data_IF_832456010483
#
_entry.id   IF_832456010483
#
_cell.length_a   1.000
_cell.length_b   1.000
_cell.length_c   1.000
_cell.angle_alpha   90.00
_cell.angle_beta   90.00
_cell.angle_gamma   90.00
#
_symmetry.space_group_name_H-M   'P 1'
#
loop_
_entity.id
_entity.type
_entity.pdbx_description
1 polymer ?
#
# COMPACT_ATOMS: atom_id res chain seq x y z
N UNK A 1 -10.97 63.99 20.81
CA UNK A 1 -10.24 62.60 21.39
C UNK A 1 -11.06 61.45 20.89
N UNK A 2 -11.96 61.47 20.91
CA UNK A 2 -12.97 60.03 20.79
C UNK A 2 -12.97 59.87 19.44
N UNK A 3 -13.14 60.66 18.41
CA UNK A 3 -13.00 60.39 17.09
C UNK A 3 -11.32 59.65 16.45
N UNK A 4 -10.45 59.85 17.18
CA UNK A 4 -9.02 59.59 16.61
C UNK A 4 -9.08 58.08 17.43
N UNK A 5 -9.39 57.83 18.02
CA UNK A 5 -9.71 56.57 19.15
C UNK A 5 -10.77 55.85 18.13
N UNK A 6 -11.35 56.05 17.51
CA UNK A 6 -12.79 55.64 17.20
C UNK A 6 -11.77 55.06 15.47
N UNK A 7 -10.93 55.65 15.35
CA UNK A 7 -10.22 55.50 13.41
C UNK A 7 -9.34 54.43 14.00
N UNK A 8 -8.50 54.72 14.95
CA UNK A 8 -7.45 53.61 15.17
C UNK A 8 -8.45 51.72 15.81
N UNK A 9 -9.16 52.47 16.24
CA UNK A 9 -10.13 50.89 16.35
C UNK A 9 -10.61 50.31 15.17
N UNK A 10 -10.69 51.15 14.51
CA UNK A 10 -11.22 50.94 13.11
C UNK A 10 -10.37 50.23 11.77
N UNK A 11 -9.29 50.94 12.16
CA UNK A 11 -7.91 50.07 11.67
C UNK A 11 -7.28 49.00 11.93
N UNK A 12 -7.76 48.94 13.77
CA UNK A 12 -7.15 48.05 14.27
C UNK A 12 -8.58 46.24 13.69
N UNK A 13 -9.48 46.80 13.87
CA UNK A 13 -10.43 46.23 13.30
C UNK A 13 -10.61 45.58 11.68
N UNK A 14 -10.05 46.61 10.94
CA UNK A 14 -9.56 46.43 9.31
C UNK A 14 -8.34 45.41 9.26
N UNK A 15 -7.21 45.44 9.89
CA UNK A 15 -6.21 44.98 10.05
C UNK A 15 -5.84 43.92 10.93
N UNK A 16 -6.79 42.93 11.54
CA UNK A 16 -6.82 41.62 11.66
C UNK A 16 -7.61 41.25 11.12
N UNK A 17 -6.96 41.02 10.13
CA UNK A 17 -7.60 39.97 8.55
C UNK A 17 -7.36 38.50 9.52
N UNK A 18 -7.88 37.96 9.71
CA UNK A 18 -8.49 36.65 9.68
C UNK A 18 -7.71 35.72 9.19
N UNK A 19 -6.72 35.52 8.76
CA UNK A 19 -5.93 34.62 8.16
C UNK A 19 -6.37 33.15 8.62
N UNK A 20 -7.38 32.51 8.05
CA UNK A 20 -7.63 30.91 8.00
C UNK A 20 -6.84 29.93 7.83
N UNK A 21 -5.74 30.27 8.20
CA UNK A 21 -4.93 29.04 7.91
C UNK A 21 -5.66 27.81 8.03
N UNK A 22 -5.28 27.37 6.86
CA UNK A 22 -5.89 25.94 6.81
C UNK A 22 -4.82 24.64 6.82
N UNK A 23 -5.24 24.03 8.38
CA UNK A 23 -4.11 23.30 8.21
C UNK A 23 -4.54 21.77 8.16
N UNK A 24 -4.43 20.73 7.63
CA UNK A 24 -4.77 19.54 7.06
C UNK A 24 -3.79 18.92 8.06
N UNK A 25 -4.06 17.95 9.30
CA UNK A 25 -3.85 16.93 9.82
C UNK A 25 -3.57 15.30 8.42
N UNK A 26 -2.63 15.10 8.70
CA UNK A 26 -2.11 13.98 7.50
C UNK A 26 -2.20 12.98 8.38
N UNK A 27 -2.13 11.93 8.98
CA UNK A 27 -2.37 10.32 9.39
C UNK A 27 -1.85 9.04 8.20
N UNK A 28 -0.34 8.45 8.08
CA UNK A 28 -0.18 7.48 7.76
C UNK A 28 0.19 6.67 8.46
N UNK A 29 -0.81 6.40 9.22
CA UNK A 29 -0.61 5.20 10.31
C UNK A 29 0.57 4.97 11.43
N UNK A 30 1.65 5.23 10.47
CA UNK A 30 3.33 5.15 11.01
C UNK A 30 3.48 6.49 12.09
N UNK A 31 3.28 7.64 11.07
CA UNK A 31 3.28 9.03 11.24
C UNK A 31 2.34 9.71 11.21
N UNK A 32 2.10 10.89 12.24
CA UNK A 32 1.58 12.37 11.70
C UNK A 32 1.86 13.81 12.16
N UNK A 33 1.43 14.28 10.56
CA UNK A 33 2.30 15.47 9.90
C UNK A 33 1.25 16.63 9.93
N UNK A 34 1.01 17.64 10.73
CA UNK A 34 -0.02 18.82 10.02
C UNK A 34 1.13 19.67 8.67
N UNK A 35 0.07 19.50 7.76
CA UNK A 35 0.93 20.22 6.77
C UNK A 35 -0.52 21.24 6.41
N UNK A 36 0.20 22.59 6.38
CA UNK A 36 -0.60 24.02 5.65
C UNK A 36 -0.51 24.26 4.36
N UNK A 37 -1.52 23.39 3.61
CA UNK A 37 -1.44 24.01 1.91
C UNK A 37 -0.82 24.91 1.81
N UNK A 38 0.06 25.44 1.18
CA UNK A 38 0.37 26.49 0.28
C UNK A 38 -0.43 26.91 -0.74
N UNK A 39 -1.84 26.92 -0.60
CA UNK A 39 -2.75 27.72 -2.01
C UNK A 39 -2.19 29.06 -1.72
N UNK A 40 -0.94 29.79 -2.83
CA UNK A 40 -1.18 31.01 -3.23
C UNK A 40 -2.59 31.35 -4.10
N UNK A 41 -3.02 32.50 -3.53
CA UNK A 41 -4.32 32.46 -3.97
C UNK A 41 -4.82 32.28 -5.82
N UNK A 42 -3.48 32.35 -6.59
CA UNK A 42 -3.59 32.39 -7.56
C UNK A 42 -2.51 30.90 -8.41
N UNK A 43 -2.31 30.35 -7.73
CA UNK A 43 -1.46 29.36 -8.14
C UNK A 43 -2.55 27.99 -8.78
N UNK A 44 -2.33 28.22 -9.96
CA UNK A 44 -3.08 27.61 -11.07
C UNK A 44 -2.79 25.93 -10.90
N UNK A 45 -3.38 24.75 -10.89
CA UNK A 45 -2.85 23.59 -10.54
C UNK A 45 -1.55 23.35 -11.95
N UNK A 46 -1.97 23.89 -12.83
CA UNK A 46 -0.99 23.81 -14.38
C UNK A 46 0.55 23.96 -13.95
N UNK A 47 0.70 24.66 -12.58
CA UNK A 47 1.48 24.76 -11.99
C UNK A 47 2.26 23.23 -11.20
N UNK A 48 1.65 22.66 -11.21
CA UNK A 48 2.03 21.52 -10.48
C UNK A 48 1.85 20.27 -11.19
N UNK A 49 1.52 20.43 -12.69
CA UNK A 49 1.50 19.44 -13.30
C UNK A 49 3.03 19.85 -14.27
N UNK A 50 3.49 17.75 -14.09
CA UNK A 50 4.58 17.42 -14.46
C UNK A 50 4.48 17.13 -15.64
N UNK A 51 5.22 17.13 -16.96
CA UNK A 51 5.26 16.35 -18.40
C UNK A 51 5.95 15.10 -17.80
N UNK A 52 5.57 14.17 -18.77
CA UNK A 52 6.04 12.59 -18.60
C UNK A 52 7.61 11.81 -17.90
N UNK A 53 8.13 13.41 -18.69
CA UNK A 53 9.85 13.05 -18.22
C UNK A 53 10.23 13.65 -17.28
N UNK A 54 9.74 15.10 -17.11
CA UNK A 54 10.02 15.24 -15.57
C UNK A 54 8.99 14.99 -14.22
N UNK A 55 8.18 14.01 -14.73
CA UNK A 55 7.88 13.02 -13.81
C UNK A 55 8.99 11.51 -13.30
N UNK A 56 9.34 11.29 -14.57
CA UNK A 56 10.07 10.51 -13.99
C UNK A 56 11.27 10.59 -13.82
N UNK A 57 11.87 11.55 -13.99
CA UNK A 57 13.08 12.79 -13.53
C UNK A 57 13.02 12.61 -11.90
N UNK A 58 11.95 13.28 -11.58
CA UNK A 58 11.72 13.49 -10.47
C UNK A 58 11.61 11.94 -9.56
N UNK A 59 10.59 11.27 -9.97
CA UNK A 59 10.46 9.91 -9.58
C UNK A 59 11.65 9.21 -9.28
N UNK A 60 13.02 8.83 -9.72
CA UNK A 60 14.07 8.37 -9.77
C UNK A 60 15.17 9.09 -8.79
N UNK A 61 15.17 10.65 -8.29
CA UNK A 61 15.55 11.21 -7.68
C UNK A 61 14.91 11.24 -6.20
N UNK A 62 13.55 11.19 -6.07
CA UNK A 62 13.16 10.39 -4.88
C UNK A 62 13.22 9.41 -4.59
N UNK A 63 13.25 8.45 -5.13
CA UNK A 63 13.96 6.96 -4.87
C UNK A 63 14.97 6.61 -4.25
N UNK A 64 15.68 7.24 -4.95
CA UNK A 64 17.39 7.72 -3.98
C UNK A 64 17.19 7.43 -2.73
N UNK A 65 16.36 7.98 -2.04
CA UNK A 65 16.30 8.01 -0.82
C UNK A 65 15.34 7.31 -0.28
N UNK A 66 14.28 6.50 -0.50
CA UNK A 66 13.97 5.13 -0.49
C UNK A 66 14.52 4.38 0.34
N UNK A 67 14.60 3.57 1.24
CA UNK A 67 15.00 3.05 2.30
C UNK A 67 14.57 1.32 1.65
N UNK A 68 14.84 0.53 1.11
CA UNK A 68 13.73 -0.50 0.60
C UNK A 68 13.35 -1.66 2.16
N UNK A 69 12.29 -1.77 2.19
CA UNK A 69 12.25 -3.19 2.85
C UNK A 69 12.86 -3.97 3.14
N UNK A 70 12.68 -4.73 4.28
CA UNK A 70 13.93 -5.86 4.20
C UNK A 70 13.62 -7.57 4.01
N UNK A 71 11.99 -7.25 3.46
CA UNK A 71 11.06 -8.10 2.71
C UNK A 71 10.00 -7.60 2.01
N UNK A 72 9.86 -6.99 0.86
CA UNK A 72 9.31 -6.04 0.33
C UNK A 72 8.08 -6.93 -0.13
N UNK A 73 7.89 -7.98 -0.78
CA UNK A 73 6.71 -9.13 -0.71
C UNK A 73 6.10 -8.76 0.49
N UNK A 74 6.07 -8.95 1.73
CA UNK A 74 5.77 -9.42 2.78
C UNK A 74 5.07 -7.92 3.57
N UNK A 75 6.09 -7.18 3.49
CA UNK A 75 5.25 -5.59 3.08
C UNK A 75 4.38 -4.84 3.20
N UNK A 76 4.40 -5.03 1.31
CA UNK A 76 3.43 -5.11 0.37
C UNK A 76 2.04 -5.56 0.47
N UNK A 77 2.23 -7.01 0.79
CA UNK A 77 0.82 -7.95 1.58
C UNK A 77 0.04 -7.01 2.96
N UNK A 78 1.37 -6.95 3.54
CA UNK A 78 0.66 -6.35 4.79
C UNK A 78 -0.47 -4.68 4.34
N UNK A 79 0.47 -4.03 3.75
CA UNK A 79 -0.41 -2.97 3.18
C UNK A 79 -1.05 -2.79 2.56
N UNK A 80 -1.54 -4.13 1.48
CA UNK A 80 -2.73 -4.18 0.81
C UNK A 80 -3.56 -5.39 1.24
N UNK A 81 -3.37 -5.50 2.85
CA UNK A 81 -4.13 -6.37 3.51
C UNK A 81 -4.43 -7.63 2.31
N UNK A 82 -3.43 -8.14 1.75
CA UNK A 82 -3.64 -9.29 0.94
C UNK A 82 -2.90 -10.22 1.59
N UNK A 83 -3.80 -11.80 2.27
CA UNK A 83 -3.81 -13.01 3.09
C UNK A 83 -2.50 -13.27 2.85
N UNK A 84 -1.42 -14.17 3.11
CA UNK A 84 -0.65 -14.61 2.90
C UNK A 84 -1.05 -15.93 2.01
N UNK A 85 -1.47 -15.91 0.91
CA UNK A 85 -1.44 -16.92 0.05
C UNK A 85 -0.54 -17.83 -0.48
N UNK A 86 0.61 -17.46 0.37
CA UNK A 86 1.57 -18.47 -0.20
C UNK A 86 2.96 -17.47 0.83
N UNK A 87 3.24 -18.68 1.65
CA UNK A 87 4.46 -18.54 3.01
C UNK A 87 5.62 -18.70 2.19
N UNK A 88 6.48 -18.81 3.26
CA UNK A 88 8.19 -19.08 2.21
C UNK A 88 8.40 -20.11 3.38
N UNK A 89 8.30 -21.44 2.20
CA UNK A 89 8.54 -22.56 2.22
C UNK A 89 10.00 -23.24 2.24
N UNK A 90 10.86 -23.96 3.62
CA UNK A 90 11.65 -24.66 3.22
C UNK A 90 11.76 -25.89 2.53
N UNK A 91 12.41 -25.96 1.69
CA UNK A 91 12.03 -27.44 0.88
C UNK A 91 13.12 -28.31 1.32
N UNK A 92 12.51 -29.39 1.58
CA UNK A 92 13.28 -30.64 2.28
C UNK A 92 13.28 -31.86 1.18
N UNK A 93 14.31 -31.99 0.76
CA UNK A 93 14.90 -33.02 -0.57
C UNK A 93 14.58 -34.26 0.13
N UNK A 94 15.15 -34.46 1.26
CA UNK A 94 15.09 -36.15 1.71
C UNK A 94 13.44 -36.63 2.10
N UNK A 95 12.32 -35.49 2.77
CA UNK A 95 11.29 -35.96 2.59
C UNK A 95 10.65 -35.45 2.11
N UNK A 96 10.76 -34.51 0.71
CA UNK A 96 10.09 -33.91 -0.37
C UNK A 96 9.44 -32.93 0.68
N UNK A 97 9.43 -32.72 1.72
CA UNK A 97 8.77 -31.76 2.63
C UNK A 97 9.02 -30.25 2.46
N UNK A 98 7.53 -29.16 2.89
CA UNK A 98 7.47 -28.43 2.20
C UNK A 98 7.51 -27.82 4.10
N UNK A 99 8.49 -27.13 4.36
CA UNK A 99 8.13 -26.55 5.77
C UNK A 99 8.02 -25.43 6.06
N UNK A 100 7.25 -24.83 6.33
CA UNK A 100 6.92 -23.28 6.94
C UNK A 100 7.85 -22.42 7.17
N UNK A 101 8.17 -21.33 7.20
CA UNK A 101 9.44 -20.49 7.68
C UNK A 101 8.97 -19.03 8.53
N UNK A 102 7.77 -19.00 8.57
CA UNK A 102 7.35 -17.74 9.53
C UNK A 102 6.52 -18.17 10.71
N UNK A 103 6.66 -17.58 11.73
CA UNK A 103 5.70 -17.04 13.11
C UNK A 103 4.18 -17.22 12.31
N UNK A 104 3.77 -16.78 11.82
CA UNK A 104 2.49 -16.96 11.48
C UNK A 104 1.89 -17.93 10.60
N UNK A 105 3.44 -18.34 9.73
CA UNK A 105 2.59 -19.40 8.92
C UNK A 105 2.41 -20.81 9.66
N UNK A 106 1.95 -20.67 10.81
CA UNK A 106 1.49 -22.20 11.44
C UNK A 106 -0.22 -21.59 11.15
N UNK A 107 -0.61 -20.81 10.97
CA UNK A 107 -2.13 -20.72 10.57
C UNK A 107 -1.93 -20.52 9.26
N UNK A 108 -0.49 -20.80 8.31
CA UNK A 108 -0.55 -20.56 7.10
C UNK A 108 -1.30 -21.33 5.95
N UNK A 109 -1.72 -20.91 5.09
CA UNK A 109 -3.26 -20.44 4.10
C UNK A 109 -3.61 -22.20 4.34
N UNK A 110 -5.36 -22.12 5.10
CA UNK A 110 -6.14 -22.91 5.33
C UNK A 110 -6.52 -22.57 3.96
N UNK A 111 -6.48 -23.56 3.03
CA UNK A 111 -7.24 -23.63 1.78
C UNK A 111 -8.70 -23.70 2.63
N UNK A 112 -8.99 -22.81 2.38
CA UNK A 112 -10.82 -22.17 3.30
C UNK A 112 -11.58 -23.06 2.58
N UNK A 113 -11.90 -23.77 3.39
CA UNK A 113 -12.78 -25.28 2.93
C UNK A 113 -13.65 -25.03 1.78
N UNK A 114 -13.96 -23.25 1.89
CA UNK A 114 -15.08 -23.01 1.21
C UNK A 114 -14.58 -22.29 -0.70
N UNK A 115 -13.41 -22.81 -0.43
CA UNK A 115 -12.23 -22.00 -1.92
C UNK A 115 -11.84 -23.46 -2.13
N UNK A 116 -11.67 -24.34 -1.62
CA UNK A 116 -11.38 -26.01 -2.34
C UNK A 116 -12.62 -26.14 -3.13
N UNK A 117 -13.14 -25.98 -3.81
CA UNK A 117 -13.74 -26.12 -4.92
C UNK A 117 -13.71 -27.61 -5.61
N UNK A 118 -15.16 -28.13 -4.28
CA UNK A 118 -14.57 -29.62 -4.99
C UNK A 118 -15.39 -30.19 -6.12
N UNK A 119 -15.65 -28.62 -7.11
CA UNK A 119 -15.97 -28.64 -8.58
C UNK A 119 -14.81 -28.79 -9.54
N UNK A 120 -13.56 -27.42 -8.62
CA UNK A 120 -12.35 -27.56 -9.25
C UNK A 120 -11.34 -28.79 -9.45
N UNK A 121 -11.50 -29.51 -7.90
CA UNK A 121 -10.74 -31.09 -7.91
C UNK A 121 -11.07 -32.14 -8.47
N UNK A 122 -12.56 -31.93 -8.73
CA UNK A 122 -13.46 -33.50 -9.75
C UNK A 122 -12.86 -32.81 -10.80
N UNK A 123 -12.86 -31.40 -11.04
CA UNK A 123 -12.48 -31.76 -13.03
C UNK A 123 -10.67 -31.46 -12.91
N UNK A 124 -10.70 -31.29 -12.28
CA UNK A 124 -8.88 -31.67 -12.34
C UNK A 124 -8.83 -33.24 -12.34
N UNK A 125 -9.36 -34.12 -11.72
CA UNK A 125 -9.30 -35.53 -11.49
C UNK A 125 -9.35 -36.04 -12.60
N UNK A 126 -10.58 -35.71 -13.25
CA UNK A 126 -11.32 -35.85 -14.72
C UNK A 126 -10.52 -35.51 -15.86
N UNK A 127 -10.13 -34.49 -15.85
CA UNK A 127 -8.60 -34.05 -16.90
C UNK A 127 -7.49 -34.87 -16.68
N UNK A 128 -7.04 -35.33 -15.50
CA UNK A 128 -5.70 -36.51 -15.19
C UNK A 128 -6.59 -37.86 -15.03
N UNK A 129 -7.54 -38.10 -15.77
CA UNK A 129 -7.37 -39.08 -16.15
C UNK A 129 -7.95 -39.70 -17.47
N UNK A 130 -8.17 -38.09 -18.34
CA UNK A 130 -8.30 -38.15 -19.68
C UNK A 130 -6.65 -38.62 -19.90
N UNK A 131 -5.76 -37.95 -19.66
CA UNK A 131 -4.38 -38.36 -19.81
C UNK A 131 -3.41 -39.64 -19.56
N UNK A 132 -4.92 -40.45 -18.44
CA UNK A 132 -4.19 -41.82 -18.53
C UNK A 132 -3.20 -41.77 -17.33
N UNK A 133 -3.56 -40.66 -16.23
CA UNK A 133 -2.69 -40.85 -14.88
C UNK A 133 -3.46 -40.27 -13.93
N UNK A 134 -4.39 -41.18 -13.39
CA UNK A 134 -5.09 -41.20 -12.73
C UNK A 134 -4.91 -40.51 -11.05
N UNK A 135 -5.67 -39.64 -10.65
CA UNK A 135 -4.83 -38.92 -9.51
C UNK A 135 -4.25 -37.52 -9.84
N UNK A 136 -3.34 -37.27 -8.92
CA UNK A 136 -2.61 -35.86 -8.69
C UNK A 136 -1.53 -36.10 -10.11
N UNK A 137 -2.18 -35.03 -10.90
CA UNK A 137 -1.05 -35.67 -12.33
C UNK A 137 0.09 -34.19 -12.27
N UNK A 138 -0.11 -33.36 -11.94
CA UNK A 138 0.94 -32.36 -11.34
C UNK A 138 2.12 -33.01 -11.08
N UNK A 139 3.20 -33.31 -11.34
CA UNK A 139 4.61 -33.99 -11.09
C UNK A 139 4.79 -32.34 -11.07
N UNK A 140 5.25 -31.66 -10.15
CA UNK A 140 6.38 -30.51 -9.91
C UNK A 140 7.89 -31.79 -9.58
N UNK A 141 8.41 -31.31 -11.16
CA UNK A 141 9.69 -31.93 -11.81
C UNK A 141 10.62 -32.66 -10.91
N UNK A 142 11.37 -34.35 -11.36
CA UNK A 142 12.11 -35.09 -10.61
C UNK A 142 13.54 -34.35 -10.79
#
# INVERSE_FOLDING_TARGET
>A
MTLRWAVLLLLLWVGSGCSTVRAVRLDTGDESFVVTPHEEEEAELEAAELEDDEFEESLVELARDVRPFHNPLREARELFGVPARSGVYRYETRTRRLIPQGPEDADGPHLLASYADEELTRAYGQWCARKSQPGDCLRTGG
#
